data_IF_029339827407
#
_entry.id   IF_029339827407
#
_cell.length_a   1.000
_cell.length_b   1.000
_cell.length_c   1.000
_cell.angle_alpha   90.00
_cell.angle_beta   90.00
_cell.angle_gamma   90.00
#
_symmetry.space_group_name_H-M   'P 1'
#
loop_
_entity.id
_entity.type
_entity.pdbx_description
1 polymer ?
#
# COMPACT_ATOMS: atom_id res chain seq x y z
N UNK A 1 -8.94 9.53 1.63
CA UNK A 1 -8.80 8.46 1.73
C UNK A 1 -7.82 7.88 2.87
N UNK A 2 -8.22 7.69 4.29
CA UNK A 2 -7.25 7.60 5.16
C UNK A 2 -6.90 6.16 5.37
N UNK A 3 -5.61 5.42 4.53
CA UNK A 3 -5.62 4.35 5.25
C UNK A 3 -5.07 4.06 6.55
N UNK A 4 -5.67 3.60 7.27
CA UNK A 4 -5.34 2.93 8.56
C UNK A 4 -3.72 2.45 8.69
N UNK A 5 -2.81 3.05 8.44
CA UNK A 5 -1.31 2.05 8.60
C UNK A 5 -1.53 0.81 10.44
N UNK A 6 -1.31 -0.46 9.67
CA UNK A 6 -1.04 -0.97 10.77
C UNK A 6 0.33 -1.63 10.40
N UNK A 7 1.64 -0.49 11.26
CA UNK A 7 2.78 -0.36 11.07
C UNK A 7 3.53 -1.80 12.13
N UNK A 8 3.21 -2.41 12.86
CA UNK A 8 3.57 -3.89 13.04
C UNK A 8 3.30 -5.31 12.43
N UNK A 9 2.65 -4.87 11.67
CA UNK A 9 2.59 -6.19 10.55
C UNK A 9 2.89 -6.09 9.28
N UNK A 10 3.20 -5.20 8.53
CA UNK A 10 3.35 -4.98 7.35
C UNK A 10 2.47 -4.30 6.66
N UNK A 11 0.65 -4.32 6.64
CA UNK A 11 0.21 -4.37 6.27
C UNK A 11 -0.78 -3.05 6.27
N UNK A 12 -1.48 -2.90 5.48
CA UNK A 12 -2.35 -1.96 5.06
C UNK A 12 -3.84 -1.96 4.89
N UNK A 13 -4.39 -2.12 5.82
CA UNK A 13 -6.05 -1.97 5.82
C UNK A 13 -6.67 -1.43 5.44
N UNK A 14 -7.79 -1.57 4.35
CA UNK A 14 -8.73 -0.38 3.79
C UNK A 14 -9.82 -0.24 4.90
N UNK A 15 -10.35 0.94 5.42
CA UNK A 15 -11.20 1.12 6.25
C UNK A 15 -12.41 0.91 5.96
N UNK A 16 -12.66 1.49 4.62
CA UNK A 16 -14.07 1.50 4.02
C UNK A 16 -14.38 -0.37 3.90
N UNK A 17 -14.06 -1.13 3.14
CA UNK A 17 -14.28 -2.50 3.56
C UNK A 17 -13.95 -4.00 3.58
N UNK A 18 -12.59 -3.47 4.76
CA UNK A 18 -12.05 -4.67 5.28
C UNK A 18 -11.09 -4.95 4.73
N UNK A 19 -10.68 -4.83 3.12
CA UNK A 19 -9.45 -5.25 2.63
C UNK A 19 -8.06 -5.07 2.99
N UNK A 20 -7.59 -5.97 3.08
CA UNK A 20 -6.00 -6.11 3.60
C UNK A 20 -4.90 -6.01 2.57
N UNK A 21 -4.18 -5.01 2.05
CA UNK A 21 -2.78 -5.05 1.16
C UNK A 21 -1.75 -5.43 1.95
N UNK A 22 -0.63 -6.13 1.32
CA UNK A 22 1.12 -5.92 1.98
C UNK A 22 1.21 -4.68 1.68
N UNK A 23 2.41 -4.66 2.55
CA UNK A 23 3.81 -3.22 2.10
C UNK A 23 3.47 -3.40 0.39
N UNK A 24 3.99 -4.17 0.03
CA UNK A 24 4.10 -3.59 -1.98
C UNK A 24 2.85 -3.92 -2.43
N UNK A 25 1.49 -3.66 -1.96
CA UNK A 25 0.48 -3.41 -2.36
C UNK A 25 -0.30 -4.90 -2.87
N UNK A 26 0.24 -5.69 -2.77
CA UNK A 26 -0.49 -7.44 -2.91
C UNK A 26 -1.58 -7.03 -2.35
N UNK A 27 -3.02 -7.80 -2.83
CA UNK A 27 -4.35 -8.05 -1.83
C UNK A 27 -3.52 -9.31 -1.05
N UNK A 28 -3.75 -9.36 0.16
CA UNK A 28 -4.03 -10.46 0.91
C UNK A 28 -5.12 -11.17 1.57
N UNK A 29 -5.86 -9.79 1.80
CA UNK A 29 -7.28 -10.35 2.13
C UNK A 29 -8.26 -9.42 1.32
N UNK A 30 -9.45 -10.34 0.81
CA UNK A 30 -10.56 -9.15 0.21
C UNK A 30 -11.54 -8.95 1.13
N UNK A 31 -12.59 -7.71 0.25
CA UNK A 31 -13.36 -8.36 -1.02
C UNK A 31 -12.63 -7.99 -2.32
N UNK A 32 -11.13 -6.65 -2.14
CA UNK A 32 -10.43 -6.55 -3.41
C UNK A 32 -10.11 -7.57 -3.87
N UNK A 33 -10.08 -7.53 -5.45
CA UNK A 33 -9.74 -8.54 -6.30
C UNK A 33 -8.73 -8.05 -7.41
N UNK A 34 -7.75 -6.87 -7.07
CA UNK A 34 -6.65 -6.12 -7.70
C UNK A 34 -6.03 -5.81 -6.34
N UNK A 35 -4.57 -5.54 -6.76
CA UNK A 35 -3.24 -5.25 -6.28
C UNK A 35 -3.48 -3.73 -6.16
N UNK A 36 -2.88 -2.87 -5.16
CA UNK A 36 -2.93 -1.47 -5.48
C UNK A 36 -1.70 -0.70 -6.56
N UNK A 37 -2.09 0.29 -7.16
CA UNK A 37 -1.21 0.38 -8.23
C UNK A 37 0.09 0.99 -7.64
N UNK A 38 1.17 0.07 -7.83
CA UNK A 38 2.19 0.91 -7.73
C UNK A 38 3.30 1.88 -8.62
N UNK A 39 3.95 2.77 -8.04
CA UNK A 39 4.62 3.80 -8.44
C UNK A 39 5.94 3.38 -8.47
N UNK A 40 7.10 3.84 -9.17
CA UNK A 40 8.65 3.05 -9.50
C UNK A 40 9.20 4.77 -8.68
N UNK A 41 9.82 4.64 -8.15
CA UNK A 41 10.77 5.68 -7.05
C UNK A 41 11.99 5.72 -7.42
N UNK A 42 12.47 6.67 -8.15
CA UNK A 42 14.25 7.00 -8.04
C UNK A 42 14.48 8.03 -7.19
N UNK A 43 15.67 7.62 -6.13
CA UNK A 43 15.91 7.94 -4.66
C UNK A 43 17.36 9.37 -5.34
N UNK A 44 17.72 10.26 -5.56
CA UNK A 44 18.89 11.10 -5.62
C UNK A 44 19.18 12.26 -4.24
N UNK A 45 19.75 11.90 -3.34
CA UNK A 45 20.34 12.33 -2.38
C UNK A 45 19.09 12.15 -1.40
N UNK A 46 18.43 13.03 -0.99
CA UNK A 46 17.35 13.51 -0.04
C UNK A 46 16.36 13.67 -0.98
N UNK A 47 15.90 13.53 -2.02
CA UNK A 47 14.57 13.39 -3.12
C UNK A 47 14.81 12.70 -3.70
N UNK A 48 13.21 12.23 -3.67
CA UNK A 48 12.59 10.78 -4.30
C UNK A 48 11.95 11.34 -5.38
N UNK A 49 11.99 10.88 -6.61
CA UNK A 49 10.94 11.01 -7.81
C UNK A 49 10.50 9.98 -7.77
N UNK A 50 9.11 10.31 -8.12
CA UNK A 50 7.70 8.99 -8.91
C UNK A 50 8.52 8.89 -10.57
N UNK A 51 8.80 8.42 -10.84
CA UNK A 51 8.40 7.87 -12.27
C UNK A 51 8.26 6.85 -12.64
#
# INVERSE_FOLDING_TARGET
MHHNLNHANSQLPCPCYGSVFSASGIVVNGPAQANLKTYSVKKEGDIFTIT
#
